data_IF_434215193875
#
_entry.id   IF_434215193875
#
_cell.length_a   1.000
_cell.length_b   1.000
_cell.length_c   1.000
_cell.angle_alpha   90.00
_cell.angle_beta   90.00
_cell.angle_gamma   90.00
#
_symmetry.space_group_name_H-M   'P 1'
#
loop_
_entity.id
_entity.type
_entity.pdbx_description
1 polymer ?
#
# COMPACT_ATOMS: atom_id res chain seq x y z
N UNK A 1 31.52 -11.88 27.06
CA UNK A 1 31.12 -10.50 27.48
C UNK A 1 29.82 -10.01 26.48
N UNK A 2 28.51 -10.01 27.30
CA UNK A 2 27.30 -9.59 27.20
C UNK A 2 27.59 -8.11 27.58
N UNK A 3 27.16 -7.30 26.75
CA UNK A 3 26.64 -5.97 27.34
C UNK A 3 25.30 -5.40 27.06
N UNK A 4 24.49 -5.83 27.93
CA UNK A 4 23.54 -5.44 28.38
C UNK A 4 23.51 -3.55 28.28
N UNK A 5 22.56 -2.82 27.41
CA UNK A 5 22.18 -1.87 27.90
C UNK A 5 20.81 -1.19 28.15
N UNK A 6 20.77 -0.73 29.47
CA UNK A 6 19.27 -0.75 29.85
C UNK A 6 19.57 0.99 29.16
N UNK A 7 18.69 1.51 29.27
CA UNK A 7 17.98 2.83 29.23
C UNK A 7 16.29 2.95 29.90
N UNK A 8 16.11 3.14 30.97
CA UNK A 8 14.71 3.32 31.35
C UNK A 8 14.53 4.95 31.55
N UNK A 9 13.49 5.52 31.44
CA UNK A 9 13.30 6.81 31.00
C UNK A 9 12.23 6.61 32.60
N UNK A 10 12.54 7.11 33.73
CA UNK A 10 11.47 7.26 34.51
C UNK A 10 10.88 8.73 34.71
N UNK A 11 10.02 8.46 34.34
CA UNK A 11 9.00 10.04 34.17
C UNK A 11 7.84 10.30 35.87
N UNK A 12 7.49 11.66 36.14
CA UNK A 12 7.48 11.78 37.54
C UNK A 12 6.21 11.79 37.76
N UNK A 13 5.90 11.32 39.26
CA UNK A 13 4.43 11.38 39.60
C UNK A 13 3.72 12.91 39.69
N UNK A 14 2.96 13.31 38.99
CA UNK A 14 2.04 14.78 38.85
C UNK A 14 0.99 14.39 39.81
N UNK A 15 0.29 15.76 40.01
CA UNK A 15 -0.58 15.78 41.42
C UNK A 15 -1.93 15.68 41.04
N UNK A 16 -2.38 14.92 42.29
CA UNK A 16 -4.07 14.59 42.49
C UNK A 16 -4.86 15.77 41.85
N UNK A 17 -5.86 15.70 40.88
CA UNK A 17 -6.78 16.81 40.70
C UNK A 17 -8.18 16.21 41.38
N UNK A 18 -8.57 17.17 41.74
CA UNK A 18 -9.97 17.85 42.58
C UNK A 18 -11.24 17.61 41.58
N UNK A 19 -12.24 16.24 42.00
CA UNK A 19 -13.49 16.31 41.32
C UNK A 19 -14.26 17.82 41.20
N UNK A 20 -14.50 18.53 40.23
CA UNK A 20 -15.16 19.19 39.35
C UNK A 20 -16.39 19.40 38.95
N UNK A 21 -17.75 19.52 39.46
CA UNK A 21 -18.59 19.51 39.22
C UNK A 21 -19.36 19.46 37.43
N UNK A 22 -19.97 18.40 37.41
CA UNK A 22 -21.51 17.96 36.26
C UNK A 22 -22.02 19.48 35.99
N UNK A 23 -21.71 20.31 34.64
CA UNK A 23 -22.51 21.23 34.09
C UNK A 23 -23.11 20.84 33.19
N UNK A 24 -24.33 20.19 32.77
CA UNK A 24 -25.27 20.03 31.08
C UNK A 24 -25.26 21.53 30.46
N UNK A 25 -24.44 21.44 29.81
CA UNK A 25 -24.81 22.45 28.40
C UNK A 25 -25.02 22.29 27.48
N UNK A 26 -26.45 22.77 26.86
CA UNK A 26 -27.42 22.45 25.95
C UNK A 26 -26.26 23.08 24.34
N UNK A 27 -26.40 22.05 23.50
CA UNK A 27 -26.00 22.46 22.44
C UNK A 27 -24.74 22.36 21.86
N UNK A 28 -23.82 20.86 21.68
CA UNK A 28 -23.38 20.65 20.64
C UNK A 28 -23.54 19.55 19.70
N UNK A 29 -23.94 19.86 18.28
CA UNK A 29 -24.26 19.60 17.33
C UNK A 29 -23.35 18.29 16.87
N UNK A 30 -24.02 17.07 16.03
CA UNK A 30 -23.30 16.55 16.24
C UNK A 30 -22.76 17.23 15.09
N UNK A 31 -21.31 17.16 14.31
CA UNK A 31 -20.91 16.95 12.80
C UNK A 31 -20.73 15.73 12.41
N UNK A 32 -22.20 15.77 12.10
CA UNK A 32 -22.65 14.98 10.35
C UNK A 32 -21.10 14.73 9.39
N UNK A 33 -21.10 13.89 9.14
CA UNK A 33 -20.07 13.65 7.65
C UNK A 33 -18.89 13.68 7.27
N UNK A 34 -18.03 13.42 7.71
CA UNK A 34 -16.67 12.86 6.86
C UNK A 34 -17.03 11.86 5.85
N UNK A 35 -17.94 11.60 5.53
CA UNK A 35 -18.02 10.20 4.88
C UNK A 35 -18.10 10.74 3.08
N UNK A 36 -17.54 11.93 2.77
CA UNK A 36 -17.22 12.31 1.44
C UNK A 36 -16.12 13.96 1.35
N UNK A 37 -15.28 13.50 2.04
CA UNK A 37 -13.98 13.88 1.50
C UNK A 37 -13.40 12.51 0.55
N UNK A 38 -13.73 12.53 -0.64
CA UNK A 38 -12.97 11.48 -1.88
C UNK A 38 -11.67 11.31 -1.40
N UNK A 39 -11.90 9.53 -0.97
CA UNK A 39 -10.51 8.41 -1.55
C UNK A 39 -10.02 8.53 -3.12
N UNK A 40 -9.68 9.62 -3.68
CA UNK A 40 -9.23 9.24 -4.52
C UNK A 40 -7.56 8.75 -4.52
N UNK A 41 -7.54 7.57 -3.43
CA UNK A 41 -6.83 6.69 -3.71
C UNK A 41 -7.33 5.81 -4.96
N UNK A 42 -5.73 5.32 -5.76
CA UNK A 42 -6.01 4.44 -6.43
C UNK A 42 -6.23 2.78 -5.88
N UNK A 43 -5.80 2.92 -4.50
CA UNK A 43 -6.16 1.73 -3.93
C UNK A 43 -7.59 1.61 -2.99
N UNK A 44 -7.78 0.29 -2.97
CA UNK A 44 -8.58 0.40 -1.85
C UNK A 44 -9.06 0.82 -0.50
N UNK A 45 -7.71 1.43 0.07
CA UNK A 45 -7.47 1.62 1.29
C UNK A 45 -6.29 2.57 1.60
N UNK A 46 -6.71 3.42 2.42
CA UNK A 46 -4.91 4.14 2.65
C UNK A 46 -3.67 3.53 3.15
N UNK A 47 -4.26 2.15 4.28
CA UNK A 47 -2.94 0.92 4.40
C UNK A 47 -2.60 0.33 3.37
N UNK A 48 -3.67 0.35 2.10
CA UNK A 48 -2.80 -0.55 0.66
C UNK A 48 -1.80 0.64 0.08
N UNK A 49 -2.52 1.98 0.32
CA UNK A 49 -1.69 3.33 -0.81
C UNK A 49 -0.71 3.34 -0.16
N UNK A 50 -0.61 2.81 1.33
CA UNK A 50 1.21 3.69 1.80
C UNK A 50 2.16 2.63 1.39
N UNK A 51 1.49 1.03 1.44
CA UNK A 51 2.54 -0.24 1.32
C UNK A 51 3.03 -0.26 0.24
N UNK A 52 1.87 0.24 -0.90
CA UNK A 52 3.09 0.45 -2.23
C UNK A 52 3.10 1.42 -2.76
N UNK A 53 2.97 2.47 -2.28
CA UNK A 53 4.12 3.80 -1.44
C UNK A 53 5.49 3.67 -0.75
N UNK A 54 5.49 2.76 -0.50
CA UNK A 54 6.81 2.40 0.58
C UNK A 54 8.13 2.71 0.28
N UNK A 55 9.25 3.91 0.62
CA UNK A 55 10.49 3.75 0.02
C UNK A 55 11.03 3.82 1.20
N UNK A 56 12.11 3.65 0.79
CA UNK A 56 13.34 2.79 2.13
C UNK A 56 14.06 3.92 1.86
N UNK A 57 14.97 4.76 2.80
CA UNK A 57 16.14 5.47 2.49
C UNK A 57 17.35 5.11 2.44
N UNK A 58 17.77 3.43 2.64
CA UNK A 58 18.63 2.34 2.95
C UNK A 58 18.47 1.51 1.58
N UNK A 59 17.58 1.41 1.16
CA UNK A 59 17.39 0.08 -0.41
C UNK A 59 16.60 1.55 -1.36
N UNK A 60 17.18 1.37 -2.75
CA UNK A 60 16.72 1.68 -3.35
C UNK A 60 15.78 0.90 -4.22
N UNK A 61 15.40 -0.37 -4.31
CA UNK A 61 15.15 -1.24 -5.09
C UNK A 61 13.95 -2.03 -3.59
N UNK A 62 12.88 -1.68 -3.54
CA UNK A 62 11.72 -2.46 -2.79
C UNK A 62 11.95 -3.71 -2.47
N UNK A 63 12.49 -4.52 -3.40
CA UNK A 63 12.78 -6.31 -2.98
C UNK A 63 14.06 -6.34 -2.38
N UNK A 64 15.36 -5.65 -2.48
CA UNK A 64 15.63 -5.41 -1.03
C UNK A 64 15.69 -5.00 0.24
N UNK A 65 14.64 -4.33 0.21
CA UNK A 65 14.09 -3.64 1.54
C UNK A 65 12.97 -4.74 2.54
N UNK A 66 13.73 -5.36 3.99
CA UNK A 66 13.01 -6.43 4.18
C UNK A 66 11.11 -5.33 4.90
N UNK A 67 11.71 -4.47 4.88
CA UNK A 67 9.67 -3.79 5.54
C UNK A 67 9.24 -3.42 3.94
N UNK A 68 9.53 -3.54 2.93
CA UNK A 68 8.73 -3.12 1.61
C UNK A 68 7.87 -4.69 1.01
N UNK A 69 6.40 -4.64 1.26
CA UNK A 69 5.63 -5.91 1.38
C UNK A 69 4.83 -6.27 0.40
N UNK A 70 4.58 -4.73 -0.20
CA UNK A 70 3.79 -4.96 -1.71
C UNK A 70 4.30 -4.29 -2.43
N UNK A 71 4.04 -4.96 -3.76
CA UNK A 71 4.48 -4.30 -5.03
C UNK A 71 3.09 -4.20 -5.92
N UNK A 72 2.75 -3.09 -6.48
CA UNK A 72 1.66 -2.98 -7.33
C UNK A 72 2.53 -2.71 -8.99
N UNK A 73 2.28 -3.83 -9.87
CA UNK A 73 2.24 -3.47 -11.48
C UNK A 73 1.37 -2.81 -12.02
N UNK A 74 1.54 -1.45 -12.54
CA UNK A 74 0.44 -0.79 -12.87
C UNK A 74 0.06 -1.06 -14.88
N UNK A 75 1.28 -1.93 -15.52
CA UNK A 75 0.99 -2.70 -16.70
C UNK A 75 0.12 -4.00 -16.53
N UNK A 76 -0.36 -4.36 -15.12
CA UNK A 76 -0.91 -5.67 -15.40
C UNK A 76 -2.29 -5.30 -14.53
N UNK A 77 -2.48 -4.18 -13.67
CA UNK A 77 -3.23 -3.85 -12.93
C UNK A 77 -3.04 -4.77 -11.29
N UNK A 78 -2.27 -5.33 -11.27
CA UNK A 78 -1.82 -6.34 -10.36
C UNK A 78 -1.46 -6.45 -8.80
N UNK A 79 -1.83 -6.86 -7.97
CA UNK A 79 -1.43 -6.52 -6.90
C UNK A 79 -0.33 -8.03 -5.94
N UNK A 80 0.51 -7.60 -5.64
CA UNK A 80 1.38 -9.27 -5.17
C UNK A 80 2.23 -9.08 -3.60
N UNK A 81 2.08 -9.68 -2.92
CA UNK A 81 3.22 -9.58 -1.77
C UNK A 81 4.74 -10.16 -2.51
N UNK A 82 6.05 -9.19 -2.04
CA UNK A 82 7.23 -9.58 -2.18
C UNK A 82 7.74 -10.67 -1.16
N UNK A 83 8.07 -11.63 -1.83
CA UNK A 83 8.97 -12.85 -1.13
C UNK A 83 10.07 -12.02 -1.16
N UNK A 84 10.44 -11.70 0.37
CA UNK A 84 12.29 -11.54 0.70
C UNK A 84 13.22 -13.28 0.94
N UNK A 85 13.36 -13.79 -0.70
CA UNK A 85 13.89 -14.86 -0.72
C UNK A 85 15.26 -14.84 -1.22
N UNK A 86 15.84 -13.57 -1.62
CA UNK A 86 16.91 -12.95 -2.14
C UNK A 86 17.24 -12.60 -3.74
N UNK A 87 15.70 -12.92 -3.75
CA UNK A 87 15.44 -12.38 -5.96
C UNK A 87 14.42 -11.31 -5.62
N UNK A 88 13.34 -11.33 -6.94
CA UNK A 88 11.95 -10.57 -7.16
C UNK A 88 11.21 -11.18 -6.96
N UNK A 89 11.17 -12.35 -6.50
CA UNK A 89 9.95 -13.04 -6.26
C UNK A 89 8.87 -12.31 -5.64
N UNK A 90 7.33 -12.82 -5.85
CA UNK A 90 5.87 -11.61 -5.74
C UNK A 90 5.03 -12.91 -5.98
N UNK A 91 4.11 -13.18 -4.83
CA UNK A 91 2.81 -13.90 -5.15
C UNK A 91 1.95 -12.95 -5.03
N UNK A 92 0.94 -12.99 -6.37
CA UNK A 92 -0.46 -12.28 -6.54
C UNK A 92 -1.15 -12.65 -5.49
N UNK A 93 -1.97 -11.36 -5.02
CA UNK A 93 -3.01 -11.44 -4.18
C UNK A 93 -4.34 -10.73 -4.61
N UNK A 94 -5.41 -11.51 -4.17
CA UNK A 94 -7.12 -11.15 -5.02
C UNK A 94 -7.51 -10.32 -3.54
N UNK A 95 -7.07 -10.21 -2.68
CA UNK A 95 -7.80 -9.51 -1.44
C UNK A 95 -6.91 -8.77 -0.73
N UNK A 96 -7.22 -7.45 -0.54
CA UNK A 96 -6.59 -6.44 0.34
C UNK A 96 -6.48 -7.55 1.89
N UNK A 97 -5.26 -7.20 2.05
CA UNK A 97 -4.98 -7.96 3.44
C UNK A 97 -5.14 -6.82 4.70
N UNK A 98 -5.28 -5.48 4.39
CA UNK A 98 -6.29 -4.70 5.48
C UNK A 98 -7.18 -4.49 5.70
N UNK A 99 -7.86 -4.14 4.95
CA UNK A 99 -9.68 -3.97 4.41
C UNK A 99 -9.96 -5.01 3.80
N UNK A 100 -9.81 -5.89 3.48
CA UNK A 100 -10.64 -7.52 3.21
C UNK A 100 -11.45 -7.01 1.57
N UNK A 101 -11.09 -6.20 1.45
CA UNK A 101 -12.19 -5.61 -0.74
C UNK A 101 -11.09 -6.52 -1.26
N UNK A 102 -11.75 -7.07 -1.96
CA UNK A 102 -11.59 -7.73 -3.38
C UNK A 102 -10.77 -6.53 -4.24
N UNK A 103 -9.68 -7.03 -4.62
CA UNK A 103 -9.01 -6.36 -5.48
C UNK A 103 -9.20 -6.75 -7.11
N UNK A 104 -8.62 -5.48 -7.83
CA UNK A 104 -9.01 -5.67 -8.98
C UNK A 104 -8.46 -6.97 -9.47
N UNK A 105 -8.73 -7.78 -10.95
CA UNK A 105 -8.39 -9.03 -11.62
C UNK A 105 -7.42 -8.56 -12.41
N UNK A 106 -6.11 -9.41 -12.49
CA UNK A 106 -4.61 -8.70 -13.09
C UNK A 106 -5.55 -9.10 -13.92
N UNK A 107 -4.78 -8.08 -15.10
CA UNK A 107 -4.77 -7.74 -16.52
C UNK A 107 -3.90 -8.39 -17.39
N UNK A 108 -2.93 -8.82 -16.82
CA UNK A 108 -1.59 -9.85 -17.58
C UNK A 108 -1.67 -10.18 -18.35
N UNK A 109 -3.10 -11.38 -18.42
CA UNK A 109 -3.36 -12.90 -19.52
C UNK A 109 -3.83 -11.74 -21.09
N UNK A 110 -4.47 -10.61 -20.69
CA UNK A 110 -5.08 -9.96 -21.29
C UNK A 110 -3.99 -8.40 -22.31
N UNK A 111 -2.97 -8.35 -21.66
CA UNK A 111 -1.94 -7.74 -22.19
C UNK A 111 -1.46 -8.51 -23.04
N UNK A 112 -0.90 -9.89 -22.82
CA UNK A 112 0.20 -10.69 -23.50
C UNK A 112 -0.77 -10.88 -24.68
N UNK A 113 -2.19 -11.38 -24.83
CA UNK A 113 -3.12 -11.52 -26.45
C UNK A 113 -3.46 -10.30 -27.06
N UNK A 114 -2.84 -9.21 -26.29
CA UNK A 114 -2.85 -7.89 -26.74
C UNK A 114 -1.45 -7.54 -28.00
N UNK A 115 -0.74 -7.75 -27.03
CA UNK A 115 0.63 -7.83 -27.88
C UNK A 115 1.03 -8.70 -28.58
N UNK A 116 0.41 -10.39 -28.85
CA UNK A 116 0.21 -11.17 -29.37
C UNK A 116 -0.67 -10.97 -31.00
N UNK A 117 -1.54 -9.77 -30.58
CA UNK A 117 -2.31 -9.61 -32.01
C UNK A 117 -1.90 -8.28 -32.78
N UNK A 118 -0.50 -7.87 -32.14
CA UNK A 118 -0.16 -6.88 -32.78
C UNK A 118 1.29 -7.30 -33.68
N UNK A 119 1.56 -8.92 -32.88
CA UNK A 119 2.78 -9.43 -33.56
C UNK A 119 3.84 -9.10 -32.91
N UNK A 120 3.70 -9.00 -31.70
CA UNK A 120 4.53 -8.22 -30.41
C UNK A 120 5.48 -9.30 -29.70
N UNK A 121 6.58 -10.13 -29.42
CA UNK A 121 6.97 -10.84 -29.06
C UNK A 121 7.72 -10.31 -27.68
N UNK A 122 7.07 -10.23 -26.26
CA UNK A 122 7.53 -9.31 -25.26
C UNK A 122 9.01 -9.78 -24.81
N UNK A 123 9.40 -11.04 -25.34
CA UNK A 123 10.87 -11.29 -24.66
C UNK A 123 11.75 -10.72 -26.11
N UNK A 124 11.19 -10.67 -27.39
CA UNK A 124 12.26 -10.40 -28.27
C UNK A 124 12.56 -9.13 -28.84
N UNK A 125 10.66 -8.32 -28.64
CA UNK A 125 10.70 -6.93 -29.61
C UNK A 125 10.85 -5.76 -28.80
N UNK A 126 10.76 -4.47 -28.89
CA UNK A 126 10.45 -3.21 -28.21
C UNK A 126 9.12 -3.02 -28.20
N UNK A 127 8.50 -3.19 -26.37
CA UNK A 127 7.18 -3.15 -25.96
C UNK A 127 7.13 -1.78 -25.91
N UNK A 128 6.11 -1.28 -26.79
CA UNK A 128 5.62 0.21 -26.99
C UNK A 128 5.53 0.79 -25.79
N UNK A 129 5.58 2.06 -25.66
CA UNK A 129 5.38 2.78 -24.28
C UNK A 129 4.11 2.77 -23.78
N UNK A 130 3.20 2.79 -24.68
CA UNK A 130 1.69 2.80 -24.02
C UNK A 130 1.18 1.07 -23.31
N UNK A 131 2.22 0.35 -23.35
CA UNK A 131 2.05 -0.96 -23.00
C UNK A 131 2.92 -1.03 -21.35
N UNK A 132 4.06 -0.23 -21.26
CA UNK A 132 4.95 0.16 -20.04
C UNK A 132 4.33 0.05 -18.83
N UNK A 133 3.43 0.90 -19.10
CA UNK A 133 2.30 1.21 -17.62
C UNK A 133 0.55 0.73 -18.23
N UNK A 134 0.32 1.17 -16.77
CA UNK A 134 -1.49 1.18 -16.77
C UNK A 134 -2.28 1.88 -17.73
N UNK A 135 -1.87 2.67 -19.11
CA UNK A 135 -2.38 3.55 -19.77
C UNK A 135 -3.08 2.89 -20.95
N UNK A 136 -2.70 1.40 -21.12
CA UNK A 136 -3.35 0.53 -22.41
C UNK A 136 -4.75 0.20 -21.71
N UNK A 137 -4.83 0.03 -20.39
CA UNK A 137 -6.13 -0.48 -19.71
C UNK A 137 -7.56 0.18 -19.91
N UNK A 138 -7.29 1.05 -20.74
CA UNK A 138 -8.67 2.14 -21.17
C UNK A 138 -8.71 2.00 -22.41
N UNK A 139 -8.02 1.52 -23.29
CA UNK A 139 -7.96 0.85 -24.55
C UNK A 139 -8.96 0.02 -25.39
#
# INVERSE_FOLDING_TARGET
MIHRSSAACRHGRGGRSSAGRFGAGPGVVPIFGYENLVRMSEHCCDAMARQVAWRCAGHEDPFDCPDALVMFDARFQEYGLIIHDGGTSVIGIAFCPWCGSRLPDSQRDRWFEELERRGIDPWEDEIPDEYRDGRWLRS
#
